data_IF_200920348384
#
_entry.id   IF_200920348384
#
_cell.length_a   1.000
_cell.length_b   1.000
_cell.length_c   1.000
_cell.angle_alpha   90.00
_cell.angle_beta   90.00
_cell.angle_gamma   90.00
#
_symmetry.space_group_name_H-M   'P 1'
#
loop_
_entity.id
_entity.type
_entity.pdbx_description
1 polymer ?
#
# COMPACT_ATOMS: atom_id res chain seq x y z
N UNK A 1 -13.17 -15.78 -5.97
CA UNK A 1 -14.39 -17.26 -6.64
C UNK A 1 -12.77 -18.68 -7.29
N UNK A 2 -11.70 -17.63 -7.49
CA UNK A 2 -10.89 -18.27 -7.69
C UNK A 2 -10.27 -19.50 -6.55
N UNK A 3 -9.78 -18.52 -5.63
CA UNK A 3 -9.42 -19.29 -4.18
C UNK A 3 -10.27 -20.32 -3.99
N UNK A 4 -11.81 -20.18 -3.97
CA UNK A 4 -13.12 -20.99 -3.59
C UNK A 4 -12.78 -22.46 -4.71
N UNK A 5 -12.25 -21.94 -5.75
CA UNK A 5 -12.27 -22.72 -6.94
C UNK A 5 -11.89 -24.00 -6.53
N UNK A 6 -10.13 -23.37 -6.35
CA UNK A 6 -8.90 -24.84 -5.93
C UNK A 6 -8.86 -25.24 -4.75
N UNK A 7 -9.86 -24.75 -3.49
CA UNK A 7 -10.34 -25.42 -2.62
C UNK A 7 -10.71 -26.65 -2.95
N UNK A 8 -11.99 -26.50 -4.00
CA UNK A 8 -13.08 -27.50 -3.96
C UNK A 8 -12.42 -28.64 -5.21
N UNK A 9 -11.11 -28.16 -5.78
CA UNK A 9 -10.62 -29.08 -6.48
C UNK A 9 -9.79 -29.85 -6.60
N UNK A 10 -9.13 -29.88 -4.90
CA UNK A 10 -8.44 -30.74 -4.24
C UNK A 10 -9.57 -32.21 -3.66
N UNK A 11 -11.13 -31.59 -3.65
CA UNK A 11 -11.74 -33.24 -3.21
C UNK A 11 -12.57 -33.34 -5.02
N UNK A 12 -12.37 -33.47 -5.77
CA UNK A 12 -13.15 -33.65 -6.96
C UNK A 12 -12.08 -34.96 -7.41
N UNK A 13 -13.06 -35.93 -7.45
CA UNK A 13 -12.28 -37.50 -7.99
C UNK A 13 -12.44 -37.56 -9.68
N UNK A 14 -11.00 -38.04 -10.03
CA UNK A 14 -10.79 -38.04 -12.01
C UNK A 14 -11.35 -39.44 -12.20
N UNK A 15 -12.44 -39.70 -11.20
CA UNK A 15 -13.89 -41.06 -11.75
C UNK A 15 -14.90 -40.15 -11.51
N UNK A 16 -14.93 -38.77 -11.57
CA UNK A 16 -16.42 -37.88 -11.21
C UNK A 16 -17.02 -37.97 -12.99
N UNK A 17 -17.92 -37.88 -12.75
CA UNK A 17 -18.72 -37.34 -14.20
C UNK A 17 -18.89 -36.00 -14.50
N UNK A 18 -18.23 -35.18 -13.58
CA UNK A 18 -18.02 -33.50 -13.88
C UNK A 18 -16.34 -33.46 -14.29
N UNK A 19 -15.86 -34.44 -14.60
CA UNK A 19 -14.67 -34.03 -15.27
C UNK A 19 -14.65 -32.97 -16.89
N UNK A 20 -15.78 -33.73 -17.49
CA UNK A 20 -16.22 -32.71 -18.73
C UNK A 20 -16.30 -31.81 -18.25
N UNK A 21 -16.83 -30.91 -17.25
CA UNK A 21 -17.01 -29.67 -16.73
C UNK A 21 -15.72 -29.12 -16.05
N UNK A 22 -14.68 -29.15 -15.80
CA UNK A 22 -13.45 -29.01 -15.26
C UNK A 22 -12.69 -28.42 -16.54
N UNK A 23 -12.07 -27.19 -16.06
CA UNK A 23 -10.97 -26.44 -16.70
C UNK A 23 -9.98 -27.49 -17.25
N UNK A 24 -9.59 -27.17 -18.52
CA UNK A 24 -8.29 -28.29 -18.82
C UNK A 24 -7.02 -27.58 -18.11
N UNK A 25 -6.02 -28.85 -17.59
CA UNK A 25 -4.70 -28.62 -17.09
C UNK A 25 -4.16 -27.25 -17.24
N UNK A 26 -4.10 -26.80 -18.72
CA UNK A 26 -3.30 -25.85 -18.76
C UNK A 26 -4.14 -24.29 -18.33
N UNK A 27 -5.65 -24.00 -18.57
CA UNK A 27 -6.29 -23.06 -17.86
C UNK A 27 -6.47 -23.27 -15.78
N UNK A 28 -6.09 -24.49 -15.26
CA UNK A 28 -5.97 -24.44 -14.09
C UNK A 28 -4.07 -23.69 -13.98
N UNK A 29 -3.60 -23.88 -14.42
CA UNK A 29 -2.17 -23.68 -14.66
C UNK A 29 -2.17 -21.98 -14.69
N UNK A 30 -3.13 -21.46 -15.62
CA UNK A 30 -3.47 -20.45 -15.92
C UNK A 30 -4.29 -19.41 -14.55
N UNK A 31 -5.16 -20.03 -14.11
CA UNK A 31 -5.79 -19.84 -12.68
C UNK A 31 -4.91 -20.15 -11.01
N UNK A 32 -3.67 -20.85 -11.25
CA UNK A 32 -3.01 -20.67 -9.59
C UNK A 32 -2.29 -19.28 -10.40
N UNK A 33 -1.50 -19.40 -11.66
CA UNK A 33 -0.78 -17.58 -11.65
C UNK A 33 -1.60 -16.50 -11.23
N UNK A 34 -3.05 -16.71 -11.70
CA UNK A 34 -3.83 -15.27 -11.54
C UNK A 34 -4.28 -15.16 -10.22
N UNK A 35 -4.32 -16.35 -9.27
CA UNK A 35 -4.49 -16.83 -7.98
C UNK A 35 -3.80 -15.49 -7.22
N UNK A 36 -2.06 -15.96 -7.64
CA UNK A 36 -0.93 -15.63 -6.99
C UNK A 36 -1.01 -14.01 -7.48
N UNK A 37 -1.65 -13.59 -8.32
CA UNK A 37 -1.31 -12.01 -8.81
C UNK A 37 -2.28 -11.51 -7.62
N UNK A 38 -3.50 -12.15 -7.75
CA UNK A 38 -4.74 -11.27 -6.80
C UNK A 38 -3.85 -11.74 -5.24
N UNK A 39 -3.57 -12.56 -4.51
CA UNK A 39 -2.98 -12.15 -3.46
C UNK A 39 -1.81 -11.44 -3.09
N UNK A 40 -0.48 -11.16 -4.38
CA UNK A 40 0.04 -10.11 -4.17
C UNK A 40 -0.24 -8.59 -4.17
N UNK A 41 -1.24 -8.55 -4.98
CA UNK A 41 -2.15 -7.46 -5.23
C UNK A 41 -3.27 -6.86 -3.83
N UNK A 42 -3.93 -8.08 -3.51
CA UNK A 42 -4.36 -8.28 -1.88
C UNK A 42 -3.68 -7.92 -0.87
N UNK A 43 -2.46 -8.10 -0.67
CA UNK A 43 -1.18 -8.17 0.46
C UNK A 43 -1.25 -6.65 0.38
N UNK A 44 -0.78 -5.85 -0.75
CA UNK A 44 -0.03 -4.37 -0.75
C UNK A 44 -1.26 -3.60 -0.39
N UNK A 45 -2.41 -3.82 -1.13
CA UNK A 45 -4.00 -3.24 -0.59
C UNK A 45 -4.33 -3.12 0.42
N UNK A 46 -4.10 -4.29 1.16
CA UNK A 46 -4.65 -4.32 2.82
C UNK A 46 -3.10 -3.55 3.66
N UNK A 47 -1.93 -3.95 3.13
CA UNK A 47 -0.95 -3.29 3.74
C UNK A 47 -1.17 -1.16 3.56
N UNK A 48 -1.54 -1.24 2.64
CA UNK A 48 -1.78 0.20 2.78
C UNK A 48 -2.87 0.74 3.20
N UNK A 49 -3.84 0.20 4.33
CA UNK A 49 -4.25 0.18 4.74
C UNK A 49 -4.04 0.51 6.09
N UNK A 50 -2.58 0.02 6.60
CA UNK A 50 -2.53 0.48 7.77
C UNK A 50 -1.55 1.82 8.28
N UNK A 51 -1.40 2.53 9.42
CA UNK A 51 -1.31 3.38 9.49
C UNK A 51 0.07 3.86 9.54
N UNK A 52 0.69 2.41 9.86
CA UNK A 52 2.43 2.35 9.81
C UNK A 52 3.10 2.15 7.98
N UNK A 53 2.63 2.98 7.26
CA UNK A 53 3.22 3.05 6.10
C UNK A 53 3.54 4.45 5.76
N UNK A 54 4.71 4.27 4.92
CA UNK A 54 5.28 5.22 4.59
C UNK A 54 5.17 5.42 2.98
N UNK A 55 6.18 6.64 2.44
CA UNK A 55 5.71 6.91 0.94
C UNK A 55 7.13 5.42 0.29
N UNK A 56 7.84 5.42 1.00
CA UNK A 56 8.77 4.57 0.16
C UNK A 56 8.31 2.98 0.26
N UNK A 57 7.09 2.29 1.25
CA UNK A 57 6.98 1.50 0.89
C UNK A 57 5.52 0.89 0.05
N UNK A 58 5.08 2.93 -0.08
CA UNK A 58 4.06 2.72 -1.35
C UNK A 58 4.85 2.57 -2.90
N UNK A 59 6.37 3.57 -2.57
CA UNK A 59 7.12 2.87 -4.05
C UNK A 59 7.07 1.70 -4.48
N UNK A 60 7.96 1.15 -3.35
CA UNK A 60 8.35 -0.46 -3.64
C UNK A 60 7.44 -1.01 -3.82
N UNK A 61 6.27 -1.48 -2.99
CA UNK A 61 5.32 -2.10 -3.49
C UNK A 61 4.39 -1.85 -4.81
N UNK A 62 4.24 -0.41 -5.37
CA UNK A 62 3.51 -0.51 -6.67
C UNK A 62 4.84 -0.85 -7.58
N UNK A 63 6.20 -0.34 -7.50
CA UNK A 63 6.60 -0.29 -8.59
C UNK A 63 7.20 -1.95 -8.33
N UNK A 64 6.75 -3.00 -7.33
CA UNK A 64 6.98 -3.99 -7.72
C UNK A 64 6.07 -5.18 -8.23
N UNK A 65 4.86 -4.76 -8.16
CA UNK A 65 3.68 -4.73 -8.85
C UNK A 65 3.81 -4.48 -10.12
N UNK A 66 4.12 -3.37 -10.48
CA UNK A 66 4.16 -3.03 -11.80
C UNK A 66 5.21 -3.63 -12.75
N UNK A 67 6.23 -4.61 -12.22
CA UNK A 67 7.22 -5.46 -12.57
C UNK A 67 6.64 -6.69 -12.77
N UNK A 68 6.13 -7.24 -11.65
CA UNK A 68 5.26 -8.11 -12.00
C UNK A 68 4.21 -7.98 -13.31
N UNK A 69 3.79 -6.85 -13.67
CA UNK A 69 2.60 -6.66 -14.16
C UNK A 69 3.07 -5.06 -14.92
N UNK A 70 3.09 -5.24 -16.33
CA UNK A 70 3.77 -3.95 -16.60
C UNK A 70 2.12 -3.07 -17.00
N UNK A 71 0.95 -3.63 -17.23
CA UNK A 71 -0.15 -2.95 -17.47
C UNK A 71 -0.89 -2.30 -16.05
N UNK A 72 -0.26 -2.54 -15.23
CA UNK A 72 -0.79 -1.78 -13.80
C UNK A 72 0.00 -0.23 -14.00
N UNK A 73 1.14 -0.21 -14.53
CA UNK A 73 1.39 0.98 -14.92
C UNK A 73 0.44 2.49 -15.17
N UNK A 74 -0.49 1.31 -16.06
CA UNK A 74 -1.21 2.34 -17.16
C UNK A 74 -2.98 2.58 -15.88
N UNK A 75 -2.58 2.41 -14.52
CA UNK A 75 -3.67 2.71 -13.74
C UNK A 75 -3.01 3.56 -12.72
N UNK A 76 -2.33 3.91 -12.73
CA UNK A 76 -1.25 5.25 -11.92
C UNK A 76 -1.24 6.36 -12.23
N UNK A 77 -1.92 6.56 -13.53
CA UNK A 77 -2.02 8.09 -14.40
C UNK A 77 -0.84 8.18 -15.14
N UNK A 78 -1.38 9.32 -16.51
CA UNK A 78 -0.08 9.77 -16.81
C UNK A 78 1.28 10.08 -16.09
N UNK A 79 1.75 8.76 -15.85
CA UNK A 79 3.39 9.35 -15.58
C UNK A 79 4.08 10.25 -16.15
N UNK A 80 3.59 11.53 -15.76
CA UNK A 80 4.12 12.79 -16.21
C UNK A 80 5.96 12.63 -15.99
N UNK A 81 6.80 12.52 -17.06
CA UNK A 81 8.07 11.70 -16.46
C UNK A 81 8.77 13.76 -16.15
N UNK A 82 9.36 13.60 -15.10
CA UNK A 82 9.28 14.40 -14.27
C UNK A 82 10.51 15.51 -15.24
N UNK A 83 10.19 16.58 -15.49
CA UNK A 83 10.80 17.86 -16.18
C UNK A 83 12.04 18.12 -16.08
N UNK A 84 13.29 18.43 -16.62
CA UNK A 84 14.30 18.94 -16.66
C UNK A 84 14.33 19.64 -14.82
N UNK A 85 13.21 20.44 -15.26
CA UNK A 85 13.51 21.73 -13.92
C UNK A 85 13.12 20.84 -12.56
N UNK A 86 12.17 20.39 -12.36
CA UNK A 86 11.79 19.26 -11.38
C UNK A 86 12.74 18.34 -11.08
N UNK A 87 13.45 17.89 -11.99
CA UNK A 87 14.52 16.84 -11.69
C UNK A 87 15.78 17.63 -10.92
N UNK A 88 16.04 18.91 -10.83
CA UNK A 88 16.82 19.38 -11.16
C UNK A 88 16.66 20.26 -9.27
N UNK A 89 15.18 20.15 -9.08
CA UNK A 89 14.80 20.90 -8.17
C UNK A 89 14.88 19.44 -6.71
N UNK A 90 14.57 18.22 -7.36
CA UNK A 90 14.89 17.08 -6.64
C UNK A 90 16.23 16.67 -6.15
N UNK A 91 17.42 17.11 -7.18
CA UNK A 91 18.46 16.90 -6.76
C UNK A 91 19.41 17.12 -4.99
N UNK A 92 18.92 18.03 -4.48
CA UNK A 92 19.55 18.79 -3.27
C UNK A 92 18.68 17.54 -2.21
N UNK A 93 17.98 16.68 -2.62
CA UNK A 93 17.43 15.93 -1.54
C UNK A 93 17.83 14.01 -2.11
N UNK A 94 18.46 14.15 -2.98
CA UNK A 94 18.95 12.80 -3.28
C UNK A 94 20.52 12.62 -2.53
N UNK A 95 20.28 11.14 -2.20
CA UNK A 95 21.19 10.80 -1.13
C UNK A 95 22.26 10.04 -2.36
N UNK A 96 23.81 10.11 -2.15
CA UNK A 96 24.72 9.48 -2.92
C UNK A 96 24.68 7.94 -2.54
N UNK A 97 23.73 7.48 -3.81
CA UNK A 97 24.11 5.92 -3.70
C UNK A 97 25.11 5.23 -3.64
N UNK A 98 26.21 4.56 -2.94
CA UNK A 98 27.02 3.63 -2.64
C UNK A 98 26.27 2.34 -3.24
N UNK A 99 26.84 1.98 -4.84
CA UNK A 99 26.17 0.71 -5.71
C UNK A 99 26.80 -0.36 -4.59
N UNK A 100 25.64 -1.13 -3.48
CA UNK A 100 25.79 -2.21 -2.73
C UNK A 100 25.37 -3.06 -4.17
N UNK A 101 26.62 -4.12 -5.03
CA UNK A 101 26.19 -5.27 -5.59
C UNK A 101 26.06 -6.07 -4.52
N UNK A 102 25.40 -7.46 -4.72
CA UNK A 102 25.42 -8.68 -4.68
C UNK A 102 24.53 -8.98 -3.15
N UNK A 103 23.66 -9.81 -3.10
CA UNK A 103 23.61 -11.28 -3.45
C UNK A 103 22.32 -11.69 -2.93
N UNK A 104 22.07 -12.90 -3.54
CA UNK A 104 20.88 -13.79 -3.52
C UNK A 104 20.64 -14.15 -1.98
N UNK A 105 19.82 -13.48 -1.21
CA UNK A 105 19.19 -14.00 -0.29
C UNK A 105 17.92 -15.15 -0.29
N UNK A 106 18.04 -15.74 0.26
CA UNK A 106 17.42 -16.84 0.40
C UNK A 106 15.66 -16.08 0.23
N UNK A 107 14.87 -16.23 -0.21
CA UNK A 107 13.50 -15.48 -0.47
C UNK A 107 13.01 -16.67 1.04
N UNK A 108 12.38 -16.13 1.91
CA UNK A 108 11.48 -16.73 3.14
C UNK A 108 10.33 -17.38 2.34
N UNK A 109 10.00 -18.22 2.55
CA UNK A 109 8.76 -18.68 2.62
C UNK A 109 7.66 -17.80 2.73
N UNK A 110 7.61 -16.97 2.78
CA UNK A 110 6.82 -15.39 2.93
C UNK A 110 6.15 -15.48 2.16
N UNK A 111 4.37 -15.88 2.13
CA UNK A 111 3.42 -15.84 1.72
C UNK A 111 3.13 -14.67 0.45
N UNK A 112 3.28 -13.74 1.32
CA UNK A 112 3.25 -12.31 0.95
C UNK A 112 3.90 -11.62 0.49
N UNK A 113 3.51 -10.64 -1.30
CA UNK A 113 4.04 -9.88 -1.77
C UNK A 113 4.80 -8.82 -0.67
N UNK A 114 4.04 -8.23 0.56
CA UNK A 114 4.35 -7.44 1.57
C UNK A 114 5.75 -7.77 2.13
N UNK A 115 5.30 -8.52 2.32
CA UNK A 115 6.41 -9.35 3.47
C UNK A 115 8.16 -9.71 2.85
N UNK A 116 7.62 -10.19 1.56
CA UNK A 116 9.39 -10.20 1.14
C UNK A 116 9.72 -8.66 0.87
N UNK A 117 8.62 -7.78 0.54
CA UNK A 117 9.42 -6.64 0.54
C UNK A 117 10.22 -5.99 1.62
N UNK A 118 9.44 -6.02 2.70
CA UNK A 118 9.81 -5.66 3.99
C UNK A 118 11.08 -6.42 4.35
N UNK A 119 10.83 -7.60 3.83
CA UNK A 119 12.12 -8.45 4.46
C UNK A 119 13.74 -7.94 3.79
N UNK A 120 13.21 -8.13 2.44
CA UNK A 120 14.35 -7.14 1.67
C UNK A 120 15.44 -6.01 1.64
N UNK A 121 13.79 -5.23 2.72
CA UNK A 121 14.01 -3.65 2.80
C UNK A 121 15.27 -4.10 4.33
N UNK A 122 14.60 -4.78 5.34
CA UNK A 122 15.57 -4.68 6.59
C UNK A 122 17.04 -5.73 6.12
N UNK A 123 16.93 -5.98 5.06
CA UNK A 123 18.37 -6.80 4.76
C UNK A 123 19.44 -5.85 4.19
N UNK A 124 18.41 -4.87 2.94
CA UNK A 124 19.30 -3.85 1.90
C UNK A 124 20.12 -2.66 3.35
N UNK A 125 21.47 -2.32 2.92
CA UNK A 125 21.36 -1.31 3.62
C UNK A 125 20.83 0.04 2.73
N UNK A 126 19.76 0.66 3.60
CA UNK A 126 19.11 1.97 3.19
C UNK A 126 19.20 2.87 1.96
N UNK A 127 19.47 2.04 0.73
CA UNK A 127 19.44 1.99 -0.52
C UNK A 127 18.27 3.18 -1.15
N UNK A 128 17.37 4.17 -0.57
CA UNK A 128 16.56 5.20 -1.15
C UNK A 128 17.38 5.88 -1.34
N UNK A 129 17.02 6.58 -3.05
CA UNK A 129 17.48 7.96 -3.77
C UNK A 129 16.86 8.98 -3.06
N UNK A 130 15.84 9.06 -1.79
CA UNK A 130 15.28 10.02 -1.26
C UNK A 130 14.78 9.34 0.25
N UNK A 131 15.74 9.94 1.34
CA UNK A 131 15.49 10.06 2.74
C UNK A 131 14.43 10.18 3.17
N UNK A 132 14.01 11.36 2.87
CA UNK A 132 12.60 11.69 2.95
C UNK A 132 10.88 11.25 2.76
N UNK A 133 11.54 10.04 1.90
CA UNK A 133 10.35 9.09 1.90
C UNK A 133 10.01 8.28 2.98
N UNK A 134 10.92 7.79 3.68
CA UNK A 134 10.53 7.15 4.62
C UNK A 134 9.43 8.35 6.18
N UNK A 135 9.65 9.69 5.78
CA UNK A 135 8.99 10.07 6.87
C UNK A 135 7.48 10.96 6.76
N UNK A 136 7.55 10.81 5.05
CA UNK A 136 6.28 11.33 4.40
C UNK A 136 5.65 10.28 4.27
N UNK A 137 3.94 10.49 4.75
CA UNK A 137 3.10 9.26 4.80
C UNK A 137 2.48 9.73 3.84
N UNK A 138 1.81 8.36 2.98
CA UNK A 138 0.92 8.18 1.86
C UNK A 138 0.10 9.34 2.05
N UNK A 139 -0.17 10.37 1.55
CA UNK A 139 -0.94 11.48 1.68
C UNK A 139 -2.80 11.26 1.31
N UNK A 140 -3.04 9.78 0.37
CA UNK A 140 -4.52 10.32 0.34
C UNK A 140 -5.46 9.30 1.01
N UNK A 141 -4.60 7.99 1.51
CA UNK A 141 -5.24 7.39 2.97
C UNK A 141 -6.12 7.93 4.01
N UNK A 142 -4.81 8.41 4.57
CA UNK A 142 -4.78 9.26 5.99
C UNK A 142 -5.87 10.21 5.42
N UNK A 143 -5.93 11.13 5.11
CA UNK A 143 -6.59 12.41 4.86
C UNK A 143 -8.01 11.68 4.52
N UNK A 144 -8.26 10.58 3.35
CA UNK A 144 -9.03 10.37 2.80
C UNK A 144 -10.23 9.51 4.14
N UNK A 145 -9.31 8.98 5.05
CA UNK A 145 -10.13 8.20 6.06
C UNK A 145 -10.80 9.02 7.04
N UNK A 146 -9.65 10.30 7.11
CA UNK A 146 -10.07 10.99 8.54
C UNK A 146 -11.55 11.46 7.89
N UNK A 147 -11.47 11.85 6.43
CA UNK A 147 -12.69 12.78 6.05
C UNK A 147 -14.01 11.91 5.81
N UNK A 148 -13.30 10.91 5.62
CA UNK A 148 -14.74 9.49 5.77
C UNK A 148 -15.26 9.78 7.47
N UNK A 149 -14.42 9.81 8.45
CA UNK A 149 -14.75 9.63 9.87
C UNK A 149 -15.77 10.87 10.32
N UNK A 150 -15.14 11.90 9.58
CA UNK A 150 -15.64 13.19 10.04
C UNK A 150 -16.95 13.19 9.42
N UNK A 151 -17.23 13.07 8.07
CA UNK A 151 -18.49 12.89 7.65
C UNK A 151 -19.54 11.44 7.99
N UNK A 152 -19.27 10.62 8.68
CA UNK A 152 -20.26 10.04 9.41
C UNK A 152 -20.33 10.53 10.65
N UNK A 153 -19.52 10.79 11.57
CA UNK A 153 -19.61 11.51 12.79
C UNK A 153 -20.60 13.09 13.05
N UNK A 154 -20.43 14.13 12.20
CA UNK A 154 -20.84 14.63 12.16
C UNK A 154 -22.31 15.34 11.34
N UNK A 155 -22.02 14.24 10.13
CA UNK A 155 -23.40 14.05 9.18
C UNK A 155 -24.04 15.64 8.83
N UNK A 156 -25.13 15.50 8.67
CA UNK A 156 -25.42 17.18 8.82
C UNK A 156 -25.77 17.82 10.01
N UNK A 157 -25.16 17.56 10.95
CA UNK A 157 -24.74 18.67 11.63
C UNK A 157 -23.62 19.73 11.06
N UNK A 158 -23.05 18.89 10.23
CA UNK A 158 -21.42 20.37 9.65
C UNK A 158 -22.08 21.45 9.19
N UNK A 159 -23.34 21.00 8.48
CA UNK A 159 -24.04 22.15 7.94
C UNK A 159 -24.28 23.47 8.77
N UNK A 160 -24.69 22.96 9.93
CA UNK A 160 -25.35 23.91 11.24
C UNK A 160 -24.38 24.63 11.58
N UNK A 161 -22.74 24.03 11.68
CA UNK A 161 -21.56 24.56 12.39
C UNK A 161 -20.73 25.68 11.15
N UNK A 162 -20.05 26.91 11.90
CA UNK A 162 -19.23 27.40 11.17
C UNK A 162 -17.76 26.58 10.63
N UNK A 163 -17.26 26.79 9.37
CA UNK A 163 -16.01 26.18 8.80
C UNK A 163 -15.21 26.37 10.36
N UNK A 164 -14.84 27.20 10.27
CA UNK A 164 -13.56 27.61 11.49
C UNK A 164 -13.82 27.02 12.30
N UNK A 165 -15.54 26.40 13.28
CA UNK A 165 -15.41 25.49 14.44
C UNK A 165 -15.49 24.00 14.26
N UNK A 166 -16.03 23.52 13.24
CA UNK A 166 -16.17 22.38 12.39
C UNK A 166 -14.29 21.76 12.49
N UNK A 167 -13.58 22.89 11.71
CA UNK A 167 -12.33 22.32 11.43
C UNK A 167 -11.31 22.55 12.74
N UNK A 168 -11.88 23.66 14.16
CA UNK A 168 -11.25 23.27 15.29
C UNK A 168 -11.02 22.21 15.50
N UNK A 169 -12.56 21.57 16.16
CA UNK A 169 -12.86 20.41 16.95
C UNK A 169 -12.19 19.34 16.15
N UNK A 170 -12.00 19.04 14.76
CA UNK A 170 -11.63 18.23 14.39
C UNK A 170 -9.77 18.27 14.43
N UNK A 171 -9.64 19.52 14.48
CA UNK A 171 -7.89 19.29 14.60
C UNK A 171 -8.00 18.90 16.05
N UNK A 172 -8.48 19.38 17.09
CA UNK A 172 -8.80 19.40 18.39
C UNK A 172 -8.40 17.21 18.48
N UNK A 173 -9.31 17.11 17.80
CA UNK A 173 -9.83 15.28 17.97
C UNK A 173 -8.64 14.18 17.46
N UNK A 174 -8.21 14.53 16.25
CA UNK A 174 -6.93 14.41 15.13
C UNK A 174 -5.94 14.44 16.24
N UNK A 175 -5.37 15.70 17.03
CA UNK A 175 -4.65 15.50 17.91
C UNK A 175 -4.60 15.63 19.26
N UNK A 176 -5.56 14.64 19.34
CA UNK A 176 -5.65 14.06 20.85
C UNK A 176 -4.72 13.38 22.01
N UNK A 177 -3.72 13.14 20.87
CA UNK A 177 -2.50 12.89 21.80
C UNK A 177 -1.64 13.80 21.99
N UNK A 178 -1.86 14.62 21.47
CA UNK A 178 -0.85 16.40 21.64
C UNK A 178 -0.82 17.13 22.77
N UNK A 179 -2.51 16.71 23.03
CA UNK A 179 -3.19 17.73 24.50
C UNK A 179 -3.55 16.62 25.44
N UNK A 180 -3.93 17.22 26.39
CA UNK A 180 -4.38 16.80 27.79
C UNK A 180 -4.56 18.04 28.60
N UNK A 181 -5.84 17.57 29.43
CA UNK A 181 -6.35 19.05 30.44
C UNK A 181 -4.90 19.34 31.13
N UNK A 182 -3.96 19.05 31.38
CA UNK A 182 -2.81 19.48 32.17
C UNK A 182 -1.67 20.73 31.23
N UNK A 183 -2.00 20.18 29.87
CA UNK A 183 -1.24 21.09 29.15
C UNK A 183 -2.37 22.10 28.94
N UNK A 184 -3.85 22.43 28.49
CA UNK A 184 -4.66 23.21 28.77
C UNK A 184 -4.87 24.27 29.84
N UNK A 185 -4.19 23.55 31.22
CA UNK A 185 -4.17 24.36 32.67
C UNK A 185 -3.19 24.89 32.30
N UNK A 186 -2.25 24.90 31.93
CA UNK A 186 -0.96 25.21 31.75
C UNK A 186 -0.56 26.32 31.19
N UNK A 187 -1.57 26.90 30.38
CA UNK A 187 -1.75 27.88 29.73
C UNK A 187 -2.66 29.11 29.90
N UNK A 188 -2.73 28.85 31.48
CA UNK A 188 -3.98 29.75 31.93
C UNK A 188 -3.11 30.97 32.90
#
# INVERSE_FOLDING_TARGET
MVDRYFRLFEFLDVEDDVLELLPSPAVNKRLRLLLQELRDIESATKALQGSDVDLLDVREWFDELITAKLQYAHYLGKSDRLTRAEKAALHPFAVEQVATTDDDAEEPEATSLVERLRYRRRLAKDCAEYDQLKIIPPTSNAVERFFSVTRVTFGHQRHSMLPLTLETILFLRENSSYWDASTVDSLQ
#
